data_IF_743583975504
#
_entry.id   IF_743583975504
#
_cell.length_a   1.000
_cell.length_b   1.000
_cell.length_c   1.000
_cell.angle_alpha   90.00
_cell.angle_beta   90.00
_cell.angle_gamma   90.00
#
_symmetry.space_group_name_H-M   'P 1'
#
loop_
_entity.id
_entity.type
_entity.pdbx_description
1 polymer ?
#
# COMPACT_ATOMS: atom_id res chain seq x y z
N UNK A 1 17.67 40.65 -6.43
CA UNK A 1 16.21 40.58 -6.50
C UNK A 1 15.61 40.28 -5.10
N UNK A 2 14.48 41.06 -5.30
CA UNK A 2 14.09 41.37 -3.86
C UNK A 2 13.60 39.46 -3.67
N UNK A 3 13.82 39.11 -2.43
CA UNK A 3 13.20 37.91 -1.76
C UNK A 3 11.84 37.55 -1.78
N UNK A 4 10.75 36.93 -2.63
CA UNK A 4 9.43 36.64 -2.70
C UNK A 4 9.36 36.41 -0.88
N UNK A 5 8.47 36.81 -0.88
CA UNK A 5 7.54 37.40 0.60
C UNK A 5 6.38 35.94 1.00
N UNK A 6 6.45 35.71 1.72
CA UNK A 6 5.45 34.43 1.78
C UNK A 6 3.75 35.38 1.70
N UNK A 7 3.66 36.68 1.45
CA UNK A 7 2.33 37.27 1.22
C UNK A 7 2.16 37.51 -0.52
N UNK A 8 3.81 37.17 -1.12
CA UNK A 8 3.75 37.34 -2.52
C UNK A 8 3.27 35.47 -3.17
N UNK A 9 3.95 34.51 -2.27
CA UNK A 9 3.78 32.97 -2.70
C UNK A 9 2.21 33.06 -2.13
N UNK A 10 1.56 33.48 -1.50
CA UNK A 10 0.42 33.12 -0.91
C UNK A 10 -1.06 34.05 -2.17
N UNK A 11 -0.15 35.08 -2.82
CA UNK A 11 -1.16 35.80 -3.69
C UNK A 11 -0.60 35.05 -4.86
N UNK A 12 0.15 34.33 -5.50
CA UNK A 12 0.30 34.05 -6.41
C UNK A 12 -0.18 32.06 -6.58
N UNK A 13 -0.23 31.54 -5.26
CA UNK A 13 -1.05 30.26 -5.63
C UNK A 13 -2.10 30.43 -5.81
N UNK A 14 -2.92 31.19 -4.90
CA UNK A 14 -4.21 31.53 -5.14
C UNK A 14 -4.73 32.07 -6.21
N UNK A 15 -3.88 32.12 -7.30
CA UNK A 15 -4.59 33.20 -8.40
C UNK A 15 -4.23 32.30 -9.76
N UNK A 16 -3.37 31.26 -9.34
CA UNK A 16 -2.46 30.71 -10.00
C UNK A 16 -3.93 29.10 -10.90
N UNK A 17 -3.93 28.67 -12.23
CA UNK A 17 -4.34 28.35 -12.98
C UNK A 17 -3.74 27.01 -13.28
N UNK A 18 -2.73 27.35 -13.53
CA UNK A 18 -1.54 25.91 -14.32
C UNK A 18 -1.74 25.21 -12.93
N UNK A 19 -1.86 23.82 -12.86
CA UNK A 19 -1.22 22.74 -12.15
C UNK A 19 -0.50 22.83 -11.90
N UNK A 20 0.99 22.96 -12.97
CA UNK A 20 2.46 22.33 -12.79
C UNK A 20 2.91 23.78 -11.94
N UNK A 21 2.65 24.94 -12.19
CA UNK A 21 2.56 26.53 -11.75
C UNK A 21 2.30 25.71 -10.41
N UNK A 22 1.26 25.41 -9.85
CA UNK A 22 0.89 25.65 -8.75
C UNK A 22 1.29 24.70 -8.08
N UNK A 23 1.83 23.52 -8.29
CA UNK A 23 2.46 22.73 -7.43
C UNK A 23 4.24 23.53 -7.23
N UNK A 24 5.15 23.26 -8.41
CA UNK A 24 6.05 24.85 -7.87
C UNK A 24 5.90 25.59 -6.70
N UNK A 25 4.71 26.39 -6.85
CA UNK A 25 4.63 27.38 -5.97
C UNK A 25 4.33 27.39 -4.34
N UNK A 26 3.56 25.55 -4.60
CA UNK A 26 3.15 25.20 -3.29
C UNK A 26 4.54 24.09 -2.32
N UNK A 27 5.00 24.03 -3.01
CA UNK A 27 6.42 23.31 -2.87
C UNK A 27 7.44 24.32 -2.31
N UNK A 28 7.45 25.31 -2.98
CA UNK A 28 8.28 26.59 -2.45
C UNK A 28 7.72 27.22 -1.42
N UNK A 29 6.74 27.40 -1.39
CA UNK A 29 5.76 27.73 0.08
C UNK A 29 6.09 27.28 1.12
N UNK A 30 6.28 25.81 1.33
CA UNK A 30 6.17 24.61 2.19
C UNK A 30 7.59 24.64 2.27
N UNK A 31 8.38 24.62 1.54
CA UNK A 31 10.17 24.16 1.82
C UNK A 31 10.61 25.53 2.50
N UNK A 32 10.09 26.82 2.17
CA UNK A 32 10.93 27.84 2.71
C UNK A 32 10.31 28.58 4.16
N UNK A 33 9.25 28.44 4.12
CA UNK A 33 8.47 28.61 5.15
C UNK A 33 7.17 27.38 6.23
N UNK A 34 7.41 26.60 5.60
CA UNK A 34 6.79 25.43 6.98
C UNK A 34 7.57 25.18 8.09
N UNK A 35 8.48 25.80 8.11
CA UNK A 35 8.92 24.89 9.38
C UNK A 35 9.47 26.25 10.33
N UNK A 36 9.42 27.44 9.79
CA UNK A 36 9.44 28.81 10.69
C UNK A 36 8.64 29.47 10.81
N UNK A 37 7.08 29.61 9.49
CA UNK A 37 5.95 30.51 9.71
C UNK A 37 4.91 29.28 9.43
N UNK A 38 4.59 28.05 10.18
CA UNK A 38 4.14 26.56 9.86
C UNK A 38 2.11 27.33 10.27
N UNK A 39 2.16 28.06 10.75
CA UNK A 39 0.55 29.16 11.35
C UNK A 39 0.48 29.77 10.52
N UNK A 40 1.09 30.46 9.61
CA UNK A 40 0.91 30.96 8.60
C UNK A 40 0.72 29.98 6.98
N UNK A 41 1.33 29.48 6.84
CA UNK A 41 1.38 28.31 5.54
C UNK A 41 0.41 27.50 6.13
N UNK A 42 -0.21 26.99 7.07
CA UNK A 42 -1.31 26.32 7.45
C UNK A 42 -2.42 27.30 6.58
N UNK A 43 -2.65 28.26 7.29
CA UNK A 43 -3.40 29.28 6.84
C UNK A 43 -4.02 29.03 4.94
N UNK A 44 -2.49 29.75 4.60
CA UNK A 44 -2.64 29.77 3.44
C UNK A 44 -3.18 28.03 2.12
N UNK A 45 -2.83 27.05 2.85
CA UNK A 45 -3.20 25.70 2.52
C UNK A 45 -4.11 25.53 3.09
N UNK A 46 -4.75 25.54 4.02
CA UNK A 46 -6.27 25.09 4.58
C UNK A 46 -7.45 26.55 3.75
N UNK A 47 -6.95 27.78 3.34
CA UNK A 47 -7.69 28.34 2.91
C UNK A 47 -8.21 28.03 1.21
N UNK A 48 -7.29 27.42 0.94
CA UNK A 48 -7.23 27.25 -0.57
C UNK A 48 -7.80 26.35 -1.23
N UNK A 49 -8.01 24.65 0.46
CA UNK A 49 -8.76 24.28 0.02
C UNK A 49 -10.09 24.24 0.20
N UNK A 50 -10.55 25.37 0.77
CA UNK A 50 -11.88 26.26 1.15
C UNK A 50 -12.27 27.19 -0.51
N UNK A 51 -11.23 27.37 -1.15
CA UNK A 51 -11.75 28.58 -2.04
C UNK A 51 -10.98 28.26 -3.24
N UNK A 52 -9.66 27.34 -3.58
CA UNK A 52 -8.87 27.53 -4.42
C UNK A 52 -9.72 27.35 -5.91
N UNK A 53 -9.27 27.67 -6.71
CA UNK A 53 -9.43 27.09 -8.17
C UNK A 53 -9.65 25.94 -8.85
N UNK A 54 -8.29 25.62 -8.71
CA UNK A 54 -8.06 24.53 -8.91
C UNK A 54 -8.28 22.95 -8.09
N UNK A 55 -10.04 23.19 -8.22
CA UNK A 55 -10.37 21.83 -7.15
C UNK A 55 -9.69 20.01 -7.31
N UNK A 56 -8.93 19.76 -8.24
CA UNK A 56 -8.10 18.41 -8.00
C UNK A 56 -7.00 18.81 -7.36
N UNK A 57 -6.31 20.07 -7.02
CA UNK A 57 -5.24 20.62 -6.53
C UNK A 57 -6.19 20.64 -4.78
N UNK A 58 -7.22 20.25 -4.90
CA UNK A 58 -7.53 20.69 -3.28
C UNK A 58 -7.28 19.44 -2.15
N UNK A 59 -7.41 18.32 -3.21
CA UNK A 59 -6.93 17.06 -2.01
C UNK A 59 -5.48 17.07 -1.88
N UNK A 60 -5.03 17.42 -3.00
CA UNK A 60 -3.46 16.73 -2.77
C UNK A 60 -2.75 18.19 -1.89
N UNK A 61 -3.55 19.03 -1.39
CA UNK A 61 -3.06 19.49 -0.03
C UNK A 61 -3.27 19.08 1.01
N UNK A 62 -4.11 17.89 1.36
CA UNK A 62 -4.68 17.46 2.29
C UNK A 62 -3.31 16.71 3.08
N UNK A 63 -2.73 15.84 2.53
CA UNK A 63 -1.20 15.52 2.86
C UNK A 63 0.01 16.80 3.15
N UNK A 64 -0.11 17.66 2.64
CA UNK A 64 0.67 18.48 2.95
C UNK A 64 0.58 19.38 4.72
N UNK A 65 -0.88 19.32 4.04
CA UNK A 65 -1.65 19.90 5.68
C UNK A 65 -1.34 19.24 6.57
N UNK A 66 -1.87 17.83 6.61
CA UNK A 66 -1.42 16.73 7.90
C UNK A 66 0.09 16.68 7.98
N UNK A 67 0.63 17.17 7.07
CA UNK A 67 2.21 16.57 7.82
C UNK A 67 2.69 18.17 8.55
N UNK A 68 2.12 19.06 8.13
CA UNK A 68 2.96 20.11 9.10
C UNK A 68 2.06 20.25 10.39
N UNK A 69 0.85 19.54 10.47
CA UNK A 69 0.29 19.84 11.90
C UNK A 69 1.09 19.03 12.73
N UNK A 70 0.82 19.48 13.61
CA UNK A 70 2.11 18.54 15.12
C UNK A 70 0.79 17.48 15.60
N UNK A 71 1.42 16.30 16.05
CA UNK A 71 0.34 15.05 16.41
C UNK A 71 -0.73 16.00 17.51
N UNK A 72 -1.68 15.98 17.71
CA UNK A 72 -2.96 16.48 18.91
C UNK A 72 -2.93 17.72 18.65
N UNK A 73 -2.45 18.40 18.20
CA UNK A 73 -3.10 19.98 17.84
C UNK A 73 -4.44 19.73 17.15
N UNK A 74 -5.46 20.21 17.99
CA UNK A 74 -6.64 20.17 18.25
C UNK A 74 -7.41 22.05 16.96
N UNK A 75 -6.27 22.64 17.11
CA UNK A 75 -6.24 24.33 16.45
C UNK A 75 -7.15 24.14 14.99
N UNK A 76 -6.70 22.71 14.06
CA UNK A 76 -7.03 22.55 12.57
C UNK A 76 -8.33 21.29 12.44
N UNK A 77 -9.18 20.89 13.96
CA UNK A 77 -9.74 20.13 13.63
C UNK A 77 -11.00 20.10 13.30
N UNK A 78 -11.58 21.30 13.37
CA UNK A 78 -13.26 22.00 12.58
C UNK A 78 -12.62 22.04 11.31
N UNK A 79 -11.68 22.40 10.82
CA UNK A 79 -11.25 22.39 9.46
C UNK A 79 -11.44 20.80 8.80
N UNK A 80 -10.78 19.45 9.62
CA UNK A 80 -10.98 18.61 8.97
C UNK A 80 -12.58 18.12 8.99
N UNK A 81 -12.82 18.56 10.57
CA UNK A 81 -14.89 17.72 10.74
C UNK A 81 -15.45 18.37 9.47
N UNK A 82 -14.75 19.91 8.63
CA UNK A 82 -15.39 20.22 7.54
C UNK A 82 -15.41 19.69 6.08
N UNK A 83 -14.16 19.28 6.19
CA UNK A 83 -13.57 18.65 4.82
C UNK A 83 -13.96 16.78 4.84
N UNK A 84 -14.33 16.14 5.49
CA UNK A 84 -14.76 15.44 5.32
C UNK A 84 -16.51 15.38 4.62
N UNK A 85 -16.95 16.33 4.92
CA UNK A 85 -18.24 16.32 4.32
C UNK A 85 -18.46 16.54 3.21
N UNK A 86 -16.92 17.01 2.15
CA UNK A 86 -16.78 17.53 0.82
C UNK A 86 -16.52 16.57 -0.05
N UNK A 87 -17.09 15.76 -0.64
CA UNK A 87 -17.29 14.55 -1.37
C UNK A 87 -15.74 14.49 -2.31
N UNK A 88 -14.83 15.17 -2.84
CA UNK A 88 -13.79 15.26 -3.36
C UNK A 88 -12.35 15.28 -2.17
N UNK A 89 -13.21 15.71 -1.08
CA UNK A 89 -12.00 16.02 0.26
C UNK A 89 -12.04 14.71 0.92
N UNK A 90 -13.46 14.21 1.17
CA UNK A 90 -13.31 13.01 2.17
C UNK A 90 -12.42 11.86 2.56
N UNK A 91 -11.82 11.45 1.58
CA UNK A 91 -10.88 10.40 1.73
C UNK A 91 -9.51 10.79 2.18
N UNK A 92 -8.96 12.04 1.49
CA UNK A 92 -8.10 12.10 2.60
C UNK A 92 -7.59 13.39 3.66
N UNK A 93 -9.47 13.44 3.82
CA UNK A 93 -9.53 14.77 5.26
C UNK A 93 -9.02 13.50 6.49
N UNK A 94 -10.06 12.02 6.40
CA UNK A 94 -9.92 11.17 7.51
C UNK A 94 -8.70 10.95 8.38
N UNK A 95 -7.51 11.12 8.21
CA UNK A 95 -6.24 10.76 8.63
C UNK A 95 -6.25 12.20 9.23
N UNK A 96 -6.31 13.28 8.94
CA UNK A 96 -6.42 14.76 9.36
C UNK A 96 -7.31 14.52 10.54
N UNK A 97 -8.45 14.58 10.80
CA UNK A 97 -9.48 14.63 11.51
C UNK A 97 -8.88 13.70 12.64
N UNK A 98 -8.74 12.51 12.46
CA UNK A 98 -8.03 11.40 13.55
C UNK A 98 -6.46 12.12 14.61
N UNK A 99 -5.50 12.86 13.43
CA UNK A 99 -4.69 13.50 14.03
C UNK A 99 -5.31 14.83 14.73
N UNK A 100 -5.80 15.37 14.76
CA UNK A 100 -6.48 16.89 15.36
C UNK A 100 -7.66 16.17 16.83
N UNK A 101 -8.25 15.46 16.16
CA UNK A 101 -9.49 14.73 17.11
C UNK A 101 -8.72 13.45 17.90
N UNK A 102 -7.95 13.10 17.48
CA UNK A 102 -8.24 11.32 18.20
C UNK A 102 -9.28 10.79 18.63
N UNK A 103 -9.69 10.14 19.54
CA UNK A 103 -10.47 9.01 19.57
C UNK A 103 -12.08 9.75 19.82
N UNK A 104 -12.32 11.14 19.84
CA UNK A 104 -13.20 12.23 19.71
C UNK A 104 -13.66 11.88 17.62
N UNK A 105 -13.20 11.54 16.88
CA UNK A 105 -13.68 11.84 15.54
C UNK A 105 -14.07 10.36 15.46
N UNK A 106 -13.93 9.20 16.31
CA UNK A 106 -14.13 7.76 16.20
C UNK A 106 -15.97 7.59 15.82
N UNK A 107 -16.49 8.42 16.11
CA UNK A 107 -18.58 8.09 15.81
C UNK A 107 -18.46 8.61 14.73
N UNK A 108 -17.90 9.75 14.38
CA UNK A 108 -18.22 10.57 12.81
C UNK A 108 -17.61 9.74 11.67
N UNK A 109 -16.42 9.19 11.87
CA UNK A 109 -15.57 7.69 10.98
C UNK A 109 -16.71 7.18 10.43
N UNK A 110 -17.32 6.03 11.76
CA UNK A 110 -18.23 5.57 12.39
C UNK A 110 -19.35 5.51 11.19
N UNK A 111 -20.12 6.73 11.51
CA UNK A 111 -21.18 7.28 10.82
C UNK A 111 -20.68 7.21 9.09
N UNK A 112 -19.35 7.88 8.82
CA UNK A 112 -18.83 7.90 7.66
C UNK A 112 -18.71 6.44 6.81
N UNK A 113 -18.02 5.25 7.33
CA UNK A 113 -17.92 3.99 7.11
C UNK A 113 -19.11 3.09 6.67
N UNK A 114 -20.33 3.56 7.64
CA UNK A 114 -21.90 2.80 7.75
C UNK A 114 -22.87 3.37 6.54
N UNK A 115 -22.21 4.34 6.07
CA UNK A 115 -22.95 5.77 5.60
C UNK A 115 -23.48 4.85 3.66
N UNK A 116 -24.47 3.85 3.14
CA UNK A 116 -24.29 3.43 2.39
C UNK A 116 -24.74 4.23 0.40
N UNK A 117 -24.55 5.23 1.04
CA UNK A 117 -24.63 6.80 -0.02
C UNK A 117 -23.47 6.96 -0.13
N UNK A 118 -22.56 7.15 0.61
CA UNK A 118 -21.18 7.36 0.52
C UNK A 118 -20.16 6.58 -0.91
N UNK A 119 -19.32 6.76 -1.83
CA UNK A 119 -18.64 6.00 -2.37
C UNK A 119 -17.64 5.17 -1.60
N UNK A 120 -17.53 3.71 -1.58
CA UNK A 120 -16.79 2.82 -1.05
C UNK A 120 -15.20 3.11 -0.55
N UNK A 121 -14.47 3.35 -1.22
CA UNK A 121 -13.11 4.40 -1.43
C UNK A 121 -13.15 5.21 -0.28
N UNK A 122 -14.35 6.03 0.58
CA UNK A 122 -14.37 6.64 1.17
C UNK A 122 -14.53 5.79 2.51
N UNK A 123 -15.98 4.88 3.17
CA UNK A 123 -15.74 4.30 3.86
C UNK A 123 -14.75 3.26 4.10
N UNK A 124 -14.29 2.80 3.06
CA UNK A 124 -13.04 1.90 3.58
C UNK A 124 -11.99 2.81 4.23
N UNK A 125 -12.07 3.80 3.85
CA UNK A 125 -10.98 4.55 4.12
C UNK A 125 -11.01 5.13 5.80
N UNK A 126 -12.06 5.44 5.84
CA UNK A 126 -12.36 5.42 6.98
C UNK A 126 -12.21 4.10 8.09
N UNK A 127 -12.53 3.33 7.65
CA UNK A 127 -12.45 1.73 8.91
C UNK A 127 -10.94 1.75 8.35
N UNK A 128 -9.92 1.90 7.26
CA UNK A 128 -8.74 1.66 7.61
C UNK A 128 -8.09 2.27 8.52
N UNK A 129 -8.38 3.81 8.51
CA UNK A 129 -7.45 4.51 9.57
C UNK A 129 -8.38 4.81 11.02
N UNK A 130 -9.28 3.85 11.27
CA UNK A 130 -9.73 3.32 12.26
C UNK A 130 -8.36 2.34 13.15
N UNK A 131 -8.49 1.25 12.27
CA UNK A 131 -7.80 0.14 12.59
C UNK A 131 -6.70 0.81 12.77
N UNK A 132 -5.79 1.51 11.86
CA UNK A 132 -4.16 2.19 12.52
C UNK A 132 -4.47 2.41 13.75
N UNK A 133 -5.05 3.66 13.71
CA UNK A 133 -5.13 4.48 14.86
C UNK A 133 -5.65 3.45 16.24
N UNK A 134 -6.71 2.50 16.23
CA UNK A 134 -6.86 1.92 17.46
C UNK A 134 -6.17 0.46 17.76
N UNK A 135 -5.48 0.05 17.06
CA UNK A 135 -5.33 -1.38 16.67
C UNK A 135 -5.89 -2.60 16.32
N UNK A 136 -7.01 -2.17 15.86
CA UNK A 136 -8.05 -3.01 15.55
C UNK A 136 -7.75 -3.73 14.28
N UNK A 137 -7.75 -5.04 14.01
CA UNK A 137 -7.53 -5.77 13.01
C UNK A 137 -8.57 -5.61 11.94
N UNK A 138 -9.16 -4.72 11.61
CA UNK A 138 -10.23 -4.52 10.57
C UNK A 138 -10.41 -4.53 9.35
N UNK A 139 -9.02 -4.37 9.01
CA UNK A 139 -8.55 -3.85 7.45
C UNK A 139 -7.90 -5.71 7.35
N UNK A 140 -7.83 -6.59 8.66
CA UNK A 140 -6.93 -7.95 8.22
C UNK A 140 -7.13 -8.29 6.58
N UNK A 141 -6.04 -8.96 6.25
CA UNK A 141 -6.35 -9.89 4.54
C UNK A 141 -6.92 -8.67 3.62
N UNK A 142 -6.83 -7.73 3.52
CA UNK A 142 -6.75 -6.40 3.02
C UNK A 142 -6.00 -6.35 2.48
N UNK A 143 -5.93 -5.64 1.18
CA UNK A 143 -4.99 -4.75 0.54
C UNK A 143 -4.67 -3.93 1.55
N UNK A 144 -3.33 -3.00 1.05
CA UNK A 144 -2.65 -2.35 2.27
C UNK A 144 -3.62 -0.77 2.20
N UNK A 145 -3.70 -0.53 0.71
CA UNK A 145 -4.53 1.00 0.10
C UNK A 145 -6.20 0.43 -0.15
N UNK A 146 -7.10 0.74 1.18
CA UNK A 146 -8.35 1.48 0.61
C UNK A 146 -9.13 1.47 -0.75
N UNK A 147 -8.48 1.48 -1.20
CA UNK A 147 -9.36 2.11 -2.44
C UNK A 147 -9.84 0.63 -3.49
N UNK A 148 -8.90 -0.35 -3.03
CA UNK A 148 -9.15 -1.21 -3.64
C UNK A 148 -10.50 -2.46 -2.78
N UNK A 149 -10.75 -2.09 -2.27
CA UNK A 149 -11.59 -2.60 -0.60
C UNK A 149 -12.65 -2.43 -1.78
N UNK A 150 -13.73 -3.73 -1.27
CA UNK A 150 -15.57 -4.04 -2.17
C UNK A 150 -16.16 -3.90 -0.80
N UNK A 151 -17.50 -3.66 -1.09
CA UNK A 151 -18.86 -4.02 0.06
C UNK A 151 -18.40 -4.86 0.94
N UNK A 152 -18.26 -6.40 0.63
CA UNK A 152 -18.01 -7.46 1.07
C UNK A 152 -16.80 -7.41 2.27
N UNK A 153 -16.03 -6.67 2.28
CA UNK A 153 -14.73 -6.43 2.92
C UNK A 153 -14.78 -5.65 4.08
N UNK A 154 -16.13 -4.36 4.11
CA UNK A 154 -16.22 -3.41 5.16
C UNK A 154 -16.60 -4.42 6.18
N UNK A 155 -15.99 -4.39 7.43
CA UNK A 155 -15.98 -5.09 8.18
C UNK A 155 -17.16 -4.10 9.98
N UNK A 156 -18.22 -4.08 9.48
CA UNK A 156 -19.09 -3.06 9.23
C UNK A 156 -19.93 -3.36 10.98
N UNK A 157 -19.66 -4.76 11.31
CA UNK A 157 -20.30 -5.32 12.15
C UNK A 157 -19.53 -5.60 13.20
N UNK A 158 -18.51 -5.88 13.32
CA UNK A 158 -17.00 -5.89 14.09
C UNK A 158 -16.86 -4.45 14.89
N UNK A 159 -17.28 -3.48 13.71
CA UNK A 159 -17.28 -1.80 13.96
C UNK A 159 -17.93 -1.03 14.71
N UNK A 160 -19.60 -1.78 14.56
CA UNK A 160 -20.25 -1.25 15.39
C UNK A 160 -20.33 -2.26 16.90
N UNK A 161 -19.85 -3.12 16.78
CA UNK A 161 -19.54 -3.82 18.28
C UNK A 161 -18.97 -3.22 18.69
N UNK A 162 -17.55 -2.89 18.26
CA UNK A 162 -16.63 -2.19 18.68
C UNK A 162 -17.00 -0.56 19.30
N UNK A 163 -17.74 -0.10 18.53
CA UNK A 163 -18.62 1.22 18.90
C UNK A 163 -19.40 0.63 20.68
N UNK A 164 -20.27 -0.10 20.64
CA UNK A 164 -21.15 -0.44 21.53
C UNK A 164 -19.93 -0.49 22.95
N UNK A 165 -19.11 -1.92 22.61
CA UNK A 165 -17.99 -2.07 23.70
C UNK A 165 -16.70 -0.13 24.28
N UNK A 166 -17.68 0.77 23.82
CA UNK A 166 -16.30 1.60 24.27
C UNK A 166 -15.20 2.21 23.95
N UNK A 167 -14.90 1.62 22.69
CA UNK A 167 -13.30 1.79 21.56
C UNK A 167 -12.40 1.12 21.92
N UNK A 168 -12.12 0.08 22.90
CA UNK A 168 -11.34 -0.63 23.45
C UNK A 168 -9.72 -0.32 22.52
N UNK A 169 -8.94 -0.39 22.94
CA UNK A 169 -7.88 -0.42 22.05
C UNK A 169 -7.47 -1.75 21.44
N UNK A 170 -7.09 -2.64 20.13
CA UNK A 170 -6.88 -3.53 20.09
C UNK A 170 -5.37 -4.07 19.96
N UNK A 171 -5.86 -5.48 19.89
CA UNK A 171 -4.09 -5.97 20.42
C UNK A 171 -2.97 -6.15 18.90
N UNK A 172 -3.46 -5.47 18.10
CA UNK A 172 -3.04 -5.39 16.75
C UNK A 172 -3.37 -6.91 16.18
N UNK A 173 -2.77 -7.32 15.16
CA UNK A 173 -1.92 -8.47 14.56
C UNK A 173 -1.73 -9.52 15.51
N UNK A 174 -1.74 -10.79 15.50
CA UNK A 174 -0.93 -11.51 15.72
C UNK A 174 0.16 -11.87 14.82
N UNK A 175 1.44 -12.07 15.65
CA UNK A 175 2.50 -12.28 14.74
C UNK A 175 2.25 -14.15 13.75
N UNK A 176 2.64 -13.69 12.23
CA UNK A 176 2.47 -14.86 11.63
C UNK A 176 3.29 -16.16 12.15
N UNK A 177 3.27 -17.21 11.75
CA UNK A 177 3.71 -18.42 12.06
C UNK A 177 4.93 -18.41 10.65
N UNK A 178 6.06 -18.29 11.57
CA UNK A 178 7.17 -18.84 10.39
C UNK A 178 8.37 -19.58 10.69
N UNK A 179 9.13 -20.07 9.66
CA UNK A 179 9.59 -21.31 9.63
C UNK A 179 11.26 -21.91 10.39
N UNK A 180 10.95 -22.18 11.15
CA UNK A 180 12.39 -22.07 12.52
C UNK A 180 13.50 -21.78 11.24
N UNK A 181 13.85 -22.36 10.30
CA UNK A 181 15.05 -22.23 9.04
C UNK A 181 15.45 -20.71 9.27
N UNK A 182 14.72 -20.07 9.31
CA UNK A 182 14.87 -18.30 8.62
C UNK A 182 16.03 -18.42 10.29
N UNK A 183 16.05 -19.14 11.39
CA UNK A 183 17.02 -18.92 12.64
C UNK A 183 18.28 -19.48 12.47
N UNK A 184 18.21 -20.52 11.78
CA UNK A 184 18.84 -21.61 11.52
C UNK A 184 18.43 -21.79 10.50
N UNK A 185 19.79 -21.57 9.50
CA UNK A 185 19.43 -21.86 8.04
C UNK A 185 20.28 -22.60 7.73
N UNK A 186 20.13 -24.07 6.80
CA UNK A 186 21.03 -24.95 6.57
C UNK A 186 21.55 -24.79 5.04
N UNK A 187 20.04 -25.04 4.61
CA UNK A 187 20.25 -25.08 2.90
C UNK A 187 20.77 -23.86 2.05
N UNK A 188 21.10 -23.95 0.86
CA UNK A 188 21.23 -21.99 0.10
C UNK A 188 19.81 -21.67 -0.07
N UNK A 189 18.90 -21.88 -0.29
CA UNK A 189 17.66 -21.57 -0.25
C UNK A 189 17.00 -20.93 1.25
N UNK A 190 17.16 -21.99 2.38
CA UNK A 190 17.02 -20.78 4.05
C UNK A 190 17.77 -19.68 3.84
N UNK A 191 19.80 -19.81 3.34
CA UNK A 191 20.59 -18.85 3.60
C UNK A 191 19.99 -17.61 2.91
N UNK A 192 19.34 -17.72 1.87
CA UNK A 192 18.57 -16.42 0.97
C UNK A 192 17.71 -16.08 1.94
N UNK A 193 16.83 -16.92 2.08
CA UNK A 193 15.59 -16.32 2.50
C UNK A 193 15.53 -15.54 4.09
N UNK A 194 16.49 -16.34 4.90
CA UNK A 194 16.75 -15.78 6.28
C UNK A 194 17.63 -14.23 5.98
N UNK A 195 18.63 -13.92 5.26
CA UNK A 195 18.95 -12.82 4.74
C UNK A 195 17.73 -11.86 4.10
N UNK A 196 16.91 -12.25 3.24
CA UNK A 196 15.56 -11.28 3.39
C UNK A 196 14.54 -11.13 4.01
N UNK A 197 14.16 -12.71 4.99
CA UNK A 197 13.79 -11.89 6.19
C UNK A 197 14.03 -10.88 7.06
N UNK A 198 15.30 -11.03 6.80
CA UNK A 198 16.68 -10.14 8.16
C UNK A 198 16.23 -8.44 7.49
N UNK A 199 16.30 -7.97 6.08
CA UNK A 199 16.34 -6.93 5.56
C UNK A 199 14.33 -6.69 6.46
N UNK A 200 13.78 -7.28 5.72
CA UNK A 200 12.23 -7.15 6.20
C UNK A 200 11.70 -6.75 7.25
N UNK A 201 12.88 -7.89 8.10
CA UNK A 201 12.32 -7.27 9.87
C UNK A 201 12.83 -5.88 10.50
N UNK A 202 13.87 -5.76 9.54
CA UNK A 202 14.55 -3.76 9.92
C UNK A 202 13.39 -3.23 9.06
N UNK A 203 12.89 -3.59 7.74
CA UNK A 203 11.48 -2.53 7.46
C UNK A 203 10.37 -2.67 8.15
N UNK A 204 9.76 -4.03 9.12
CA UNK A 204 8.89 -3.84 9.90
C UNK A 204 8.75 -3.49 11.32
N UNK A 205 10.59 -2.95 11.95
CA UNK A 205 10.94 -2.40 12.69
C UNK A 205 11.05 -0.98 12.47
N UNK A 206 11.12 -0.49 11.27
CA UNK A 206 10.91 1.03 11.08
C UNK A 206 9.38 1.49 11.18
N UNK A 207 8.36 0.61 10.12
CA UNK A 207 6.65 1.04 9.98
C UNK A 207 6.47 -0.45 9.44
N UNK A 208 5.35 -0.62 10.25
CA UNK A 208 4.26 -1.12 10.14
C UNK A 208 3.12 -0.93 10.16
N UNK A 209 2.18 -1.90 10.16
CA UNK A 209 0.34 -1.57 9.70
C UNK A 209 0.21 -2.24 11.28
N UNK A 210 -0.15 -1.74 12.64
CA UNK A 210 -0.47 -2.60 13.51
C UNK A 210 -1.72 -3.23 13.47
N UNK A 211 -2.44 -3.48 12.71
CA UNK A 211 -3.47 -4.06 12.37
C UNK A 211 -3.34 -5.23 11.26
N UNK A 212 -2.44 -5.38 10.19
CA UNK A 212 -2.43 -5.80 9.22
C UNK A 212 -1.01 -6.55 9.10
N UNK A 213 -0.20 -7.41 8.85
CA UNK A 213 0.75 -7.61 9.01
C UNK A 213 1.33 -7.75 7.75
N UNK A 214 2.29 -6.51 7.12
CA UNK A 214 3.07 -7.03 6.16
C UNK A 214 4.58 -7.18 5.97
N UNK A 215 5.30 -7.76 4.83
CA UNK A 215 6.58 -7.51 4.98
C UNK A 215 7.03 -9.06 5.94
N UNK A 216 6.18 -10.24 6.02
CA UNK A 216 6.77 -11.48 6.25
C UNK A 216 7.11 -12.68 5.26
N UNK A 217 8.25 -13.51 5.70
CA UNK A 217 8.51 -14.61 5.19
C UNK A 217 7.40 -15.93 6.54
N UNK A 218 6.35 -16.05 5.82
CA UNK A 218 5.34 -17.14 6.38
C UNK A 218 5.32 -18.50 6.13
N UNK A 219 5.02 -19.38 6.75
CA UNK A 219 4.45 -21.24 6.50
C UNK A 219 3.36 -20.68 5.85
N UNK A 220 2.90 -21.33 4.83
CA UNK A 220 2.32 -21.20 3.82
C UNK A 220 0.71 -22.11 4.39
N UNK A 221 -0.04 -22.21 4.51
CA UNK A 221 -1.93 -22.63 4.73
C UNK A 221 -1.22 -23.80 3.24
N UNK A 222 -1.78 -24.96 4.41
CA UNK A 222 -1.47 -26.25 3.55
C UNK A 222 -2.86 -26.37 2.65
N UNK A 223 -3.67 -25.46 2.37
CA UNK A 223 -4.79 -25.36 1.25
C UNK A 223 -4.55 -24.90 0.37
N UNK A 224 -3.60 -23.62 0.75
CA UNK A 224 -3.17 -23.13 -1.00
C UNK A 224 -2.16 -23.49 -1.44
N UNK A 225 -1.16 -24.30 -0.68
CA UNK A 225 0.00 -25.41 -1.64
C UNK A 225 -0.79 -26.60 -2.53
N UNK A 226 -1.84 -27.40 -1.78
CA UNK A 226 -2.73 -27.95 -2.38
C UNK A 226 -3.14 -27.45 -3.77
N UNK A 227 -4.14 -25.84 -3.43
CA UNK A 227 -4.66 -25.46 -4.50
C UNK A 227 -3.81 -25.65 -5.72
N UNK A 228 -2.28 -24.45 -5.25
CA UNK A 228 -1.60 -24.27 -5.98
C UNK A 228 -0.99 -25.79 -6.96
N UNK A 229 -0.70 -27.16 -6.27
CA UNK A 229 -0.36 -28.21 -6.72
C UNK A 229 -1.33 -28.74 -7.32
N UNK A 230 -2.42 -28.50 -7.32
CA UNK A 230 -3.56 -29.50 -8.24
C UNK A 230 -3.94 -28.05 -9.63
N UNK A 231 -3.34 -27.34 -9.98
CA UNK A 231 -3.14 -25.87 -10.76
C UNK A 231 -1.61 -26.42 -11.53
N UNK A 232 -0.32 -26.67 -11.29
CA UNK A 232 1.01 -26.62 -11.58
C UNK A 232 1.82 -27.41 -10.96
N UNK A 233 2.83 -28.27 -11.65
CA UNK A 233 4.19 -28.47 -11.04
C UNK A 233 5.23 -27.78 -11.06
N UNK A 234 4.98 -27.45 -9.67
CA UNK A 234 6.15 -26.53 -9.45
C UNK A 234 7.37 -26.81 -9.61
N UNK A 235 8.94 -26.32 -9.73
CA UNK A 235 10.49 -26.58 -9.66
C UNK A 235 10.35 -26.34 -8.11
N UNK A 236 10.48 -27.74 -7.57
CA UNK A 236 10.64 -28.19 -6.21
C UNK A 236 11.40 -26.77 -5.06
N UNK A 237 12.69 -26.16 -5.75
CA UNK A 237 13.08 -25.38 -4.88
C UNK A 237 12.23 -24.45 -4.70
N UNK A 238 11.36 -24.06 -5.83
CA UNK A 238 10.29 -22.55 -5.42
C UNK A 238 8.96 -23.04 -4.41
N UNK A 239 8.63 -24.37 -4.84
CA UNK A 239 7.29 -25.06 -4.16
C UNK A 239 7.71 -25.15 -3.00
N UNK A 240 9.47 -25.48 -2.29
CA UNK A 240 9.66 -25.27 -0.85
C UNK A 240 9.66 -23.85 -0.35
N UNK A 241 9.89 -23.39 -1.20
CA UNK A 241 10.22 -21.61 -0.81
C UNK A 241 8.72 -21.29 -0.44
N UNK A 242 7.79 -21.30 -1.11
CA UNK A 242 5.95 -21.10 -0.68
C UNK A 242 5.98 -21.65 0.39
N UNK A 243 5.94 -23.38 0.53
CA UNK A 243 5.64 -24.01 1.45
C UNK A 243 6.11 -23.33 3.06
N UNK A 244 6.97 -22.93 2.94
CA UNK A 244 7.82 -22.91 4.70
C UNK A 244 8.30 -21.20 4.55
N UNK A 245 8.40 -20.56 3.56
CA UNK A 245 8.81 -19.12 3.36
C UNK A 245 7.67 -18.51 2.45
N UNK A 246 6.72 -18.64 1.89
CA UNK A 246 5.83 -17.79 1.86
C UNK A 246 5.74 -16.49 1.89
N UNK A 247 6.12 -15.44 1.15
CA UNK A 247 5.70 -13.94 1.24
C UNK A 247 4.31 -13.51 1.64
N UNK A 248 4.20 -12.87 2.79
CA UNK A 248 2.92 -12.32 3.04
C UNK A 248 3.05 -10.80 2.82
N UNK A 249 2.65 -9.98 1.52
CA UNK A 249 2.73 -9.02 1.32
C UNK A 249 4.02 -8.74 1.38
N UNK A 250 4.82 -9.12 1.20
CA UNK A 250 6.51 -8.83 0.42
C UNK A 250 6.57 -7.45 -0.44
N UNK A 251 7.09 -6.67 0.25
CA UNK A 251 7.54 -5.42 -1.19
C UNK A 251 8.99 -5.04 -0.43
N UNK A 252 9.63 -5.19 -1.91
CA UNK A 252 11.01 -5.07 -2.17
C UNK A 252 11.11 -3.26 -2.79
N UNK A 253 11.56 -2.26 -1.75
CA UNK A 253 11.55 -0.59 -1.92
C UNK A 253 12.16 -0.76 -2.95
N UNK A 254 11.67 0.38 -4.19
CA UNK A 254 12.25 1.56 -5.34
C UNK A 254 13.83 1.33 -4.85
N UNK A 255 14.47 1.00 -6.03
CA UNK A 255 15.79 1.22 -5.77
C UNK A 255 16.09 0.98 -7.84
N UNK A 256 17.69 1.17 -7.56
CA UNK A 256 18.28 0.93 -9.12
C UNK A 256 17.67 -0.15 -9.74
N UNK A 257 17.47 -1.55 -9.35
CA UNK A 257 17.20 -2.94 -9.77
C UNK A 257 15.60 -2.72 -10.20
N UNK A 258 14.71 -2.33 -9.16
CA UNK A 258 13.48 -2.50 -9.15
C UNK A 258 12.65 -0.89 -8.99
N UNK A 259 12.97 0.32 -10.33
CA UNK A 259 12.72 1.99 -9.94
C UNK A 259 11.03 1.83 -9.62
N UNK A 260 10.01 0.99 -9.77
CA UNK A 260 9.02 0.99 -8.88
C UNK A 260 8.50 0.23 -7.51
N UNK A 261 9.74 -0.36 -7.27
CA UNK A 261 9.58 -1.48 -6.15
C UNK A 261 8.96 -2.88 -6.56
N UNK A 262 9.24 -3.76 -5.87
CA UNK A 262 8.79 -5.35 -6.65
C UNK A 262 7.83 -5.56 -5.31
N UNK A 263 6.98 -6.45 -6.04
CA UNK A 263 5.74 -6.87 -5.10
C UNK A 263 6.32 -8.50 -5.19
N UNK A 264 6.72 -9.15 -4.55
CA UNK A 264 6.89 -10.52 -4.16
C UNK A 264 5.33 -11.02 -3.71
N UNK A 265 5.00 -12.12 -4.76
CA UNK A 265 4.29 -12.98 -4.41
C UNK A 265 3.85 -14.37 -3.33
N UNK A 266 2.92 -14.31 -2.39
CA UNK A 266 3.11 -15.62 -1.78
C UNK A 266 2.08 -16.54 -2.12
N UNK A 267 1.83 -17.90 -1.26
CA UNK A 267 1.17 -18.77 -1.94
C UNK A 267 -0.46 -18.37 -2.11
N UNK A 268 -1.18 -17.83 -0.69
CA UNK A 268 -2.45 -17.27 -0.64
C UNK A 268 -2.51 -16.24 -1.68
N UNK A 269 -2.21 -15.76 -2.56
CA UNK A 269 -2.48 -14.66 -3.51
C UNK A 269 -1.73 -15.00 -4.89
N UNK A 270 -1.13 -15.99 -5.21
CA UNK A 270 -0.65 -16.42 -6.62
C UNK A 270 -1.21 -16.58 -7.34
N UNK A 271 -2.72 -17.61 -7.36
CA UNK A 271 -3.30 -18.14 -8.05
C UNK A 271 -4.15 -16.86 -8.65
N UNK A 272 -4.74 -15.64 -7.54
CA UNK A 272 -5.32 -14.71 -7.51
C UNK A 272 -4.46 -13.66 -9.08
N UNK A 273 -3.47 -13.76 -8.54
CA UNK A 273 -2.15 -12.67 -9.42
C UNK A 273 -1.98 -12.97 -10.65
N UNK A 274 -1.79 -14.95 -10.84
CA UNK A 274 -1.62 -15.22 -11.66
C UNK A 274 -3.19 -15.11 -13.09
N UNK A 275 -3.79 -15.08 -12.46
CA UNK A 275 -5.41 -15.05 -13.39
C UNK A 275 -5.54 -13.51 -13.14
N UNK A 276 -5.08 -12.23 -12.92
CA UNK A 276 -4.79 -11.21 -13.08
C UNK A 276 -3.95 -10.59 -14.34
N UNK A 277 -3.00 -11.91 -14.87
CA UNK A 277 -2.21 -11.30 -15.86
C UNK A 277 -2.71 -12.33 -17.11
N UNK A 278 -2.86 -13.30 -17.07
CA UNK A 278 -3.30 -14.24 -18.14
C UNK A 278 -4.37 -13.86 -18.38
N UNK A 279 -5.60 -13.13 -17.75
CA UNK A 279 -7.04 -12.73 -18.37
C UNK A 279 -7.13 -11.21 -18.42
N UNK A 280 -8.09 -10.90 -19.80
CA UNK A 280 -8.62 -9.52 -20.39
C UNK A 280 -9.67 -9.57 -19.30
N UNK A 281 -9.71 -8.69 -18.44
CA UNK A 281 -10.87 -8.02 -17.67
C UNK A 281 -12.43 -7.50 -18.56
N UNK A 282 -11.24 -6.05 -19.54
CA UNK A 282 -11.93 -5.40 -20.29
C UNK A 282 -13.23 -6.47 -21.11
N UNK A 283 -12.09 -7.59 -21.91
CA UNK A 283 -13.05 -8.40 -22.91
C UNK A 283 -13.41 -9.58 -22.24
N UNK A 284 -13.28 -10.60 -20.82
CA UNK A 284 -13.43 -11.26 -20.08
C UNK A 284 -13.59 -12.86 -21.07
N UNK A 285 -12.13 -12.08 -21.57
CA UNK A 285 -11.39 -13.52 -22.09
C UNK A 285 -9.96 -13.88 -21.39
N UNK A 286 -9.30 -14.98 -21.94
CA UNK A 286 -7.95 -15.50 -21.86
C UNK A 286 -6.82 -14.63 -22.96
N UNK A 287 -5.63 -13.90 -22.26
CA UNK A 287 -4.63 -13.10 -23.20
C UNK A 287 -4.49 -14.76 -23.98
N UNK A 288 -4.60 -14.49 -25.45
CA UNK A 288 -4.30 -15.43 -25.96
C UNK A 288 -2.96 -15.90 -26.75
N UNK A 289 -1.56 -14.93 -25.95
CA UNK A 289 -0.34 -15.17 -26.16
C UNK A 289 -0.04 -15.15 -25.13
N UNK A 290 -0.51 -15.53 -24.01
CA UNK A 290 0.29 -15.61 -22.86
C UNK A 290 0.83 -17.08 -22.46
N UNK A 291 2.15 -17.38 -22.38
CA UNK A 291 2.86 -18.72 -21.80
C UNK A 291 2.30 -20.06 -21.33
N UNK A 292 1.67 -20.46 -21.49
CA UNK A 292 1.15 -21.42 -20.77
C UNK A 292 1.95 -22.08 -19.19
N UNK A 293 3.26 -22.45 -19.68
CA UNK A 293 4.55 -22.75 -18.66
C UNK A 293 4.81 -21.45 -18.20
N UNK A 294 4.06 -20.43 -17.86
CA UNK A 294 4.95 -19.07 -17.19
C UNK A 294 3.70 -18.98 -16.21
N UNK A 295 4.03 -18.89 -15.02
CA UNK A 295 3.95 -18.60 -13.49
C UNK A 295 4.03 -17.36 -13.03
N UNK A 296 3.30 -16.01 -13.10
CA UNK A 296 3.52 -14.90 -12.12
C UNK A 296 3.70 -15.06 -10.53
N UNK A 297 5.50 -14.81 -10.24
CA UNK A 297 5.74 -14.72 -9.29
C UNK A 297 5.86 -13.30 -8.36
N UNK A 298 5.98 -12.03 -9.23
CA UNK A 298 6.40 -10.85 -8.69
C UNK A 298 5.77 -10.33 -9.77
N UNK A 299 6.16 -8.60 -9.03
CA UNK A 299 5.72 -7.91 -10.05
C UNK A 299 6.33 -6.50 -9.93
N UNK A 300 6.94 -5.80 -10.83
CA UNK A 300 7.49 -4.68 -10.57
C UNK A 300 6.61 -3.33 -11.06
N UNK A 301 5.44 -2.45 -10.51
CA UNK A 301 5.08 -1.62 -11.44
C UNK A 301 3.46 -2.27 -12.69
N UNK A 302 3.67 -3.24 -12.36
CA UNK A 302 2.82 -4.37 -13.13
C UNK A 302 3.44 -5.09 -14.54
N UNK A 303 5.24 -4.87 -14.51
CA UNK A 303 6.07 -5.45 -14.77
C UNK A 303 6.02 -7.04 -14.56
N UNK A 304 5.62 -7.81 -14.94
CA UNK A 304 5.42 -9.40 -14.13
C UNK A 304 6.75 -10.10 -14.43
N UNK A 305 7.28 -10.67 -13.26
CA UNK A 305 8.17 -12.08 -13.16
C UNK A 305 7.92 -13.20 -12.91
N UNK A 306 8.02 -14.06 -14.22
CA UNK A 306 7.59 -15.36 -14.99
C UNK A 306 8.50 -15.97 -14.45
N UNK A 307 8.41 -17.10 -13.65
CA UNK A 307 8.84 -18.42 -13.25
C UNK A 307 8.25 -19.53 -14.62
N UNK A 308 9.49 -20.02 -15.24
CA UNK A 308 9.01 -20.93 -15.97
C UNK A 308 8.85 -22.23 -15.89
N UNK A 309 7.78 -23.02 -15.81
CA UNK A 309 7.69 -24.23 -15.19
C UNK A 309 7.90 -25.61 -15.95
N UNK A 310 8.63 -25.42 -17.11
CA UNK A 310 9.36 -26.63 -17.72
C UNK A 310 10.55 -26.73 -17.18
N UNK A 311 11.46 -25.62 -16.36
CA UNK A 311 12.81 -25.74 -16.02
C UNK A 311 13.15 -26.26 -14.70
N UNK A 312 13.93 -27.34 -14.39
CA UNK A 312 13.83 -27.68 -12.91
C UNK A 312 14.18 -26.96 -12.45
N UNK A 313 15.13 -25.59 -12.54
CA UNK A 313 15.86 -25.01 -11.63
C UNK A 313 14.64 -23.55 -11.93
N UNK A 314 13.86 -23.64 -12.10
CA UNK A 314 13.03 -22.42 -12.07
C UNK A 314 13.36 -21.12 -12.80
N UNK A 315 13.96 -21.05 -14.21
CA UNK A 315 14.28 -19.51 -14.67
C UNK A 315 13.21 -18.83 -14.39
N UNK A 316 13.49 -17.32 -14.46
CA UNK A 316 12.78 -16.09 -14.22
C UNK A 316 13.00 -15.68 -15.70
N UNK A 317 11.83 -14.84 -15.94
CA UNK A 317 11.57 -14.32 -17.41
C UNK A 317 10.47 -12.50 -17.01
N UNK A 318 10.79 -11.95 -17.54
CA UNK A 318 10.32 -10.77 -17.63
C UNK A 318 9.92 -10.08 -18.44
N UNK A 319 9.06 -8.88 -18.34
CA UNK A 319 8.36 -8.30 -19.80
C UNK A 319 7.47 -6.72 -19.25
N UNK A 320 7.85 -5.77 -20.24
CA UNK A 320 7.48 -4.62 -20.05
C UNK A 320 5.76 -4.55 -20.74
N UNK A 321 5.07 -4.10 -18.84
CA UNK A 321 3.56 -3.82 -19.89
C UNK A 321 3.71 -2.72 -20.24
N UNK A 322 2.80 -2.42 -21.11
CA UNK A 322 1.85 -1.30 -21.67
C UNK A 322 2.31 -1.25 -23.51
N UNK A 323 3.33 -2.50 -23.53
CA UNK A 323 3.84 -2.65 -25.09
C UNK A 323 2.80 -3.19 -26.17
N UNK A 324 1.67 -3.28 -25.91
CA UNK A 324 0.59 -3.89 -26.47
C UNK A 324 0.53 -5.66 -27.09
N UNK A 325 2.20 -6.14 -26.69
CA UNK A 325 1.87 -7.62 -26.73
C UNK A 325 3.20 -7.86 -25.39
N UNK A 326 3.43 -9.27 -25.07
CA UNK A 326 3.96 -9.66 -23.95
C UNK A 326 5.45 -9.96 -25.37
N UNK A 327 6.68 -9.63 -24.35
CA UNK A 327 7.88 -10.08 -25.14
C UNK A 327 8.89 -10.21 -23.65
N UNK A 328 8.82 -12.13 -23.44
CA UNK A 328 9.42 -12.07 -22.20
C UNK A 328 10.93 -12.42 -22.86
N UNK A 329 11.84 -11.55 -21.86
CA UNK A 329 13.27 -11.87 -21.58
C UNK A 329 13.46 -12.52 -20.51
N UNK A 330 14.91 -13.33 -20.61
CA UNK A 330 15.75 -14.05 -19.27
C UNK A 330 15.90 -13.04 -18.56
N UNK A 331 15.55 -13.38 -17.39
CA UNK A 331 15.79 -11.80 -16.14
C UNK A 331 16.94 -12.87 -15.28
N UNK A 332 16.52 -14.23 -14.56
CA UNK A 332 17.67 -14.97 -13.89
C UNK A 332 17.51 -16.39 -14.69
N UNK A 333 18.32 -17.14 -14.26
CA UNK A 333 18.80 -18.50 -14.85
C UNK A 333 17.81 -19.38 -13.83
N UNK A 334 17.59 -19.42 -12.50
CA UNK A 334 16.96 -20.04 -11.46
C UNK A 334 16.36 -18.82 -10.39
N UNK A 335 15.62 -19.71 -10.12
CA UNK A 335 14.59 -19.21 -8.78
C UNK A 335 15.35 -18.92 -7.78
N UNK A 336 16.64 -19.17 -7.26
CA UNK A 336 17.49 -19.07 -6.56
C UNK A 336 18.33 -18.01 -6.54
N UNK A 337 18.80 -17.71 -7.94
CA UNK A 337 19.20 -16.52 -8.23
C UNK A 337 18.46 -15.37 -8.33
N UNK A 338 17.71 -15.32 -8.75
CA UNK A 338 16.29 -14.12 -8.75
C UNK A 338 16.00 -14.13 -6.70
N UNK A 339 15.74 -14.51 -5.83
CA UNK A 339 15.39 -14.59 -4.63
C UNK A 339 16.96 -14.25 -4.12
N UNK A 340 18.07 -14.30 -4.27
CA UNK A 340 19.22 -13.58 -4.10
C UNK A 340 19.42 -12.61 -4.05
N UNK A 341 18.86 -12.07 -5.52
CA UNK A 341 18.52 -10.61 -6.07
C UNK A 341 17.83 -9.75 -4.74
N UNK A 342 16.80 -10.51 -4.92
CA UNK A 342 15.68 -9.71 -4.35
C UNK A 342 16.24 -9.66 -2.91
N UNK A 343 17.00 -10.34 -1.96
CA UNK A 343 17.76 -10.19 -0.52
C UNK A 343 18.74 -9.21 -0.47
N UNK A 344 19.56 -8.93 -1.97
CA UNK A 344 20.06 -7.80 -1.57
C UNK A 344 19.72 -6.48 -1.97
N UNK A 345 18.62 -6.29 -2.81
CA UNK A 345 17.93 -5.20 -3.35
C UNK A 345 16.57 -4.95 -1.82
N UNK A 346 16.39 -5.67 -1.08
CA UNK A 346 15.41 -5.73 -0.01
C UNK A 346 15.60 -4.50 1.00
#
# INVERSE_FOLDING_TARGET
MAKVTLQDLSTQLLNESDGNKFAKLKSKLISQYGATDTTQVLEILTTYAREGKLLHWRNFLMTDIIGLIPQGDRQYAAFFEWAITIPNLTYWAVDGLLKTSGQQAYDQLITLATNDQLPVDNRAKAIKSLALHSQQPFDRQLPADPGYWKIPDLRLEELLNWQKNGYQTGAGYTPPATHAALKQPVTALDKIAARLEKKLQERRNSQQDPSNPSDWLIIAADSDIQAIDSKWQLPETYRTFLQNFSPLRVMIDEGDAFAAGLDLYGAGELIGRQDGYAYNSMKQEKILDWPENYLVIADAGGDPFCIDLTTKEGAIYTSAHGMGTWEFELYAASFLEFLDELAQNA
#
